data_IF_342607677704
#
_entry.id   IF_342607677704
#
_cell.length_a   1.000
_cell.length_b   1.000
_cell.length_c   1.000
_cell.angle_alpha   90.00
_cell.angle_beta   90.00
_cell.angle_gamma   90.00
#
_symmetry.space_group_name_H-M   'P 1'
#
loop_
_entity.id
_entity.type
_entity.pdbx_description
1 polymer ?
#
# COMPACT_ATOMS: atom_id res chain seq x y z
N UNK A 1 5.23 -15.39 -4.54
CA UNK A 1 6.10 -14.89 -4.42
C UNK A 1 6.00 -13.51 -5.64
N UNK A 2 6.41 -12.49 -4.90
CA UNK A 2 6.77 -11.42 -6.24
C UNK A 2 8.23 -11.72 -6.30
N UNK A 3 7.62 -11.43 -7.70
CA UNK A 3 9.05 -11.61 -8.36
C UNK A 3 10.04 -9.74 -8.55
N UNK A 4 11.53 -10.48 -7.47
CA UNK A 4 12.89 -9.59 -6.78
C UNK A 4 12.69 -8.59 -8.17
N UNK A 5 12.48 -8.38 -8.94
CA UNK A 5 13.00 -7.47 -9.96
C UNK A 5 11.61 -6.24 -10.00
N UNK A 6 10.29 -6.73 -9.50
CA UNK A 6 9.35 -6.10 -9.90
C UNK A 6 9.13 -5.11 -8.82
N UNK A 7 9.56 -5.62 -7.30
CA UNK A 7 10.02 -5.37 -6.27
C UNK A 7 11.07 -4.23 -6.24
N UNK A 8 11.92 -3.98 -6.40
CA UNK A 8 12.84 -3.42 -6.36
C UNK A 8 12.64 -2.17 -7.58
N UNK A 9 11.64 -2.52 -8.92
CA UNK A 9 11.25 -1.39 -9.48
C UNK A 9 10.32 -0.88 -8.82
N UNK A 10 9.76 -1.15 -8.00
CA UNK A 10 8.56 -0.13 -7.07
C UNK A 10 9.65 0.30 -5.67
N UNK A 11 10.60 -0.09 -4.92
CA UNK A 11 11.35 0.66 -4.66
C UNK A 11 12.24 1.49 -4.99
N UNK A 12 13.00 1.92 -6.48
CA UNK A 12 13.70 2.49 -7.02
C UNK A 12 12.57 3.56 -7.45
N UNK A 13 11.57 3.66 -7.92
CA UNK A 13 10.72 4.53 -7.99
C UNK A 13 10.37 5.06 -6.81
N UNK A 14 9.40 4.94 -5.44
CA UNK A 14 9.63 5.30 -4.42
C UNK A 14 11.41 6.02 -3.99
N UNK A 15 12.29 5.95 -4.59
CA UNK A 15 13.57 6.20 -4.06
C UNK A 15 13.78 7.50 -4.58
N UNK A 16 13.65 7.53 -6.11
CA UNK A 16 13.03 8.87 -6.86
C UNK A 16 12.43 9.93 -6.96
N UNK A 17 11.53 9.47 -5.60
CA UNK A 17 10.45 10.41 -5.62
C UNK A 17 9.08 10.41 -6.16
N UNK A 18 9.00 9.64 -6.89
CA UNK A 18 7.31 9.29 -7.28
C UNK A 18 6.58 8.77 -6.23
N UNK A 19 5.43 9.15 -6.78
CA UNK A 19 4.10 8.71 -5.68
C UNK A 19 3.54 7.50 -6.40
N UNK A 20 3.45 6.48 -5.20
CA UNK A 20 3.05 5.28 -5.35
C UNK A 20 1.44 5.23 -4.59
N UNK A 21 1.10 5.12 -5.65
CA UNK A 21 -0.86 4.60 -5.89
C UNK A 21 -0.84 3.16 -5.61
N UNK A 22 -1.26 2.48 -4.84
CA UNK A 22 -1.57 1.39 -4.72
C UNK A 22 -3.20 1.54 -4.66
N UNK A 23 -3.71 0.40 -5.21
CA UNK A 23 -5.65 0.34 -5.24
C UNK A 23 -5.61 -1.21 -4.53
N UNK A 24 -6.91 -1.19 -3.69
CA UNK A 24 -7.01 -2.80 -3.17
C UNK A 24 -5.99 -3.71 -2.78
N UNK A 25 -6.03 -4.68 -3.69
CA UNK A 25 -4.52 -5.67 -3.21
C UNK A 25 -3.38 -5.14 -3.46
N UNK A 26 -3.05 -4.27 -4.09
CA UNK A 26 -1.73 -3.45 -4.16
C UNK A 26 -1.23 -3.12 -3.46
N UNK A 27 -1.95 -3.06 -2.16
CA UNK A 27 -1.14 -2.31 -0.87
C UNK A 27 -0.19 -3.74 -0.36
N UNK A 28 -0.47 -5.16 -1.04
CA UNK A 28 0.16 -5.98 -0.59
C UNK A 28 1.80 -5.95 -1.44
N UNK A 29 1.89 -5.54 -2.40
CA UNK A 29 3.01 -5.46 -3.54
C UNK A 29 3.97 -3.94 -2.76
N UNK A 30 3.23 -3.07 -2.27
CA UNK A 30 3.90 -2.32 -1.20
C UNK A 30 4.26 -2.54 0.29
N UNK A 31 3.49 -3.63 0.69
CA UNK A 31 4.18 -4.36 2.01
C UNK A 31 5.24 -5.24 1.92
N UNK A 32 5.54 -6.20 0.26
CA UNK A 32 6.13 -6.94 0.39
C UNK A 32 7.74 -5.92 -0.40
N UNK A 33 7.61 -5.13 -0.60
CA UNK A 33 8.64 -3.81 -1.16
C UNK A 33 9.01 -3.05 0.33
N UNK A 34 8.61 -3.08 1.42
CA UNK A 34 8.80 -2.42 2.47
C UNK A 34 8.74 -0.83 2.95
N UNK A 35 7.11 -0.48 1.96
CA UNK A 35 7.03 1.03 1.89
C UNK A 35 6.27 1.21 2.82
N UNK A 36 5.31 -0.28 3.57
CA UNK A 36 4.49 0.57 4.77
C UNK A 36 5.10 0.02 6.08
N UNK A 37 6.24 0.16 6.19
CA UNK A 37 6.77 0.37 7.56
C UNK A 37 7.01 1.34 8.56
N UNK A 38 6.28 0.91 9.49
CA UNK A 38 5.75 2.30 10.52
C UNK A 38 5.06 3.29 9.95
N UNK A 39 4.30 3.25 8.42
CA UNK A 39 3.34 3.91 8.20
C UNK A 39 2.13 3.47 7.53
N UNK A 40 1.00 4.78 7.97
CA UNK A 40 -0.77 4.68 7.76
C UNK A 40 -0.62 3.94 6.09
N UNK A 41 -1.87 3.31 6.37
CA UNK A 41 -1.69 2.63 4.72
C UNK A 41 -3.33 2.02 5.32
N UNK A 42 -3.90 1.95 4.18
CA UNK A 42 -5.48 0.93 3.83
C UNK A 42 -5.11 -0.08 2.97
N UNK A 43 -5.72 -1.23 2.91
CA UNK A 43 -6.43 -1.50 1.32
C UNK A 43 -7.89 -2.31 1.52
N UNK A 44 -8.34 -2.71 0.40
CA UNK A 44 -10.16 -3.55 0.21
C UNK A 44 -10.57 -4.01 1.86
N UNK A 45 -11.23 -3.81 2.04
CA UNK A 45 -11.53 -4.01 3.64
C UNK A 45 -11.58 -5.53 4.00
N UNK A 46 -11.77 -6.53 2.60
CA UNK A 46 -11.88 -8.18 2.67
C UNK A 46 -10.33 -8.45 2.91
N UNK A 47 -9.34 -7.73 2.92
CA UNK A 47 -7.66 -8.12 3.20
C UNK A 47 -7.26 -7.28 4.12
N UNK A 48 -7.93 -6.20 4.87
CA UNK A 48 -7.38 -4.94 5.57
C UNK A 48 -6.47 -6.06 6.52
N UNK A 49 -7.52 -7.50 7.60
CA UNK A 49 -6.80 -8.22 8.54
C UNK A 49 -5.33 -9.12 8.19
N UNK A 50 -5.97 -9.40 7.18
CA UNK A 50 -4.30 -9.96 6.37
C UNK A 50 -3.15 -9.51 6.14
N UNK A 51 -3.27 -8.11 5.33
CA UNK A 51 -2.66 -6.96 5.27
C UNK A 51 -2.14 -6.64 7.12
N UNK A 52 -2.24 -6.75 8.10
CA UNK A 52 -1.95 -6.62 9.14
C UNK A 52 -1.61 -7.59 9.60
N UNK A 53 -1.86 -8.45 9.59
CA UNK A 53 -1.28 -9.91 10.04
C UNK A 53 0.49 -10.04 9.04
N UNK A 54 0.17 -10.28 8.09
CA UNK A 54 1.41 -9.92 7.36
C UNK A 54 2.49 -8.93 7.45
N UNK A 55 2.08 -7.59 7.41
CA UNK A 55 3.16 -6.48 7.75
C UNK A 55 2.60 -6.15 8.84
N UNK A 56 3.27 -6.98 9.75
CA UNK A 56 2.82 -6.57 11.63
C UNK A 56 3.57 -4.78 11.63
N UNK A 57 4.25 -4.28 11.16
CA UNK A 57 5.08 -2.76 11.16
C UNK A 57 3.61 -1.92 11.02
N UNK A 58 3.09 -2.27 9.24
CA UNK A 58 2.32 -1.40 9.33
C UNK A 58 0.96 -1.05 9.55
N UNK A 59 0.66 0.70 9.93
CA UNK A 59 -0.32 0.74 10.40
C UNK A 59 -1.78 1.11 9.52
N UNK A 60 -2.38 -0.57 10.02
CA UNK A 60 -3.69 -0.47 8.79
C UNK A 60 -4.30 -0.41 9.41
N UNK A 61 -5.27 0.91 8.47
CA UNK A 61 -6.87 1.73 8.59
C UNK A 61 -7.84 1.14 8.48
N UNK A 62 -9.10 0.07 8.92
CA UNK A 62 -10.07 -0.38 7.82
C UNK A 62 -10.97 0.28 7.75
N UNK A 63 -11.00 1.67 7.88
CA UNK A 63 -12.45 2.00 7.96
C UNK A 63 -12.58 3.45 6.73
N UNK A 64 -10.97 3.21 6.11
CA UNK A 64 -10.89 4.72 5.37
C UNK A 64 -10.57 4.00 3.79
N UNK A 65 -11.46 5.12 2.84
CA UNK A 65 -11.23 4.81 1.45
C UNK A 65 -9.83 4.72 0.78
N UNK A 66 -9.31 6.00 1.28
CA UNK A 66 -7.61 5.64 0.98
C UNK A 66 -6.83 6.63 2.25
N UNK A 67 -5.53 6.45 2.48
CA UNK A 67 -4.64 6.97 2.56
C UNK A 67 -3.61 7.70 2.13
N UNK A 68 -3.21 8.72 2.28
CA UNK A 68 -1.80 9.75 1.44
C UNK A 68 -1.32 9.65 2.61
N UNK A 69 -0.11 9.34 2.28
CA UNK A 69 1.27 9.87 3.57
C UNK A 69 2.70 10.12 2.56
N UNK A 70 2.03 10.86 1.96
CA UNK A 70 2.90 11.66 1.06
C UNK A 70 3.42 11.01 -0.45
N UNK A 71 4.30 10.34 -0.40
CA UNK A 71 4.38 9.86 -1.26
C UNK A 71 4.10 8.20 -1.71
N UNK A 72 3.07 7.88 -0.96
CA UNK A 72 2.68 6.64 -0.90
C UNK A 72 1.20 7.00 -0.99
N UNK A 73 0.35 6.48 -1.17
CA UNK A 73 -1.14 6.50 -1.62
C UNK A 73 -1.52 5.27 -1.35
N UNK A 74 -2.76 4.73 -0.56
CA UNK A 74 -2.90 3.65 -0.74
C UNK A 74 -4.27 3.68 -0.80
N UNK A 75 -4.82 2.66 -1.55
CA UNK A 75 -6.89 3.14 -1.21
C UNK A 75 -7.67 1.25 -1.28
N UNK A 76 -8.40 1.19 -0.86
CA UNK A 76 -9.54 0.30 -0.29
C UNK A 76 -10.06 -0.46 -1.75
N UNK A 77 -10.03 0.57 -2.72
CA UNK A 77 -10.98 0.08 -4.00
C UNK A 77 -11.68 0.61 -4.51
N UNK A 78 -12.33 0.28 -5.66
CA UNK A 78 -13.57 0.74 -6.26
C UNK A 78 -14.34 2.48 -6.32
N UNK A 79 -14.36 2.56 -4.95
CA UNK A 79 -14.84 4.02 -4.68
C UNK A 79 -13.96 4.69 -4.00
N UNK A 80 -13.30 4.40 -3.92
CA UNK A 80 -11.96 5.35 -2.89
C UNK A 80 -11.19 6.11 -4.57
N UNK A 81 -11.15 5.70 -5.54
CA UNK A 81 -9.84 6.10 -6.98
C UNK A 81 -10.30 7.56 -7.31
N UNK A 82 -12.02 7.76 -7.14
CA UNK A 82 -12.42 8.94 -7.78
C UNK A 82 -12.79 9.97 -6.93
N UNK A 83 -12.02 9.80 -6.02
CA UNK A 83 -11.75 11.06 -5.11
C UNK A 83 -9.82 11.40 -5.36
N UNK A 84 -9.26 10.44 -5.22
CA UNK A 84 -8.16 10.12 -5.15
C UNK A 84 -7.00 11.24 -6.04
#
# INVERSE_FOLDING_TARGET
GYLPEALDAVRRAAESGSIILTVCSGAFVAGAAGLLDGRPCTTHWMHADALATMYPTAKVDRNVLFVDDGNLITSAGTAAGIDA
#
